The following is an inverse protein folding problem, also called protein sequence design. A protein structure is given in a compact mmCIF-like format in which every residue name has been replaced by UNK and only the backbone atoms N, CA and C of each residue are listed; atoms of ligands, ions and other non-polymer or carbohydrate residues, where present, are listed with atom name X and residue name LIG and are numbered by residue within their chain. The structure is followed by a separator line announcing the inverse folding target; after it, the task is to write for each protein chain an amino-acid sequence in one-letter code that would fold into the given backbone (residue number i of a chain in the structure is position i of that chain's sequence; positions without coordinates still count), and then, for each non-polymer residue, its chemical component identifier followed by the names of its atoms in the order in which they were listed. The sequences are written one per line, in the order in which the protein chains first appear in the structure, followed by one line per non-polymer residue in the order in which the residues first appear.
data_IF_471743573659
#
_entry.id   IF_471743573659
#
_cell.length_a   1.000
_cell.length_b   1.000
_cell.length_c   1.000
_cell.angle_alpha   90.00
_cell.angle_beta   90.00
_cell.angle_gamma   90.00
#
_symmetry.space_group_name_H-M   'P 1'
#
loop_
_entity.id
_entity.type
_entity.pdbx_description
1 polymer ?
#
# COMPACT_ATOMS: atom_id res chain seq x y z
N UNK A 1 -53.01 -25.98 -0.91
CA UNK A 1 -51.58 -25.95 -0.61
C UNK A 1 -51.50 -23.91 -1.77
N UNK A 2 -50.81 -22.87 -0.72
CA UNK A 2 -51.40 -21.73 -0.83
C UNK A 2 -50.51 -20.92 -1.40
N UNK A 3 -51.02 -20.18 -2.64
CA UNK A 3 -50.49 -19.27 -3.55
C UNK A 3 -49.11 -18.45 -2.64
N UNK A 4 -49.67 -18.18 -1.82
CA UNK A 4 -48.47 -17.14 -0.89
C UNK A 4 -47.34 -17.71 -0.67
N UNK A 5 -46.86 -19.02 -0.89
CA UNK A 5 -45.41 -19.78 -0.32
C UNK A 5 -44.33 -18.99 -1.88
N UNK A 6 -45.08 -19.45 -2.80
CA UNK A 6 -43.97 -19.25 -4.28
C UNK A 6 -43.48 -17.38 -4.07
N UNK A 7 -44.03 -16.94 -4.35
CA UNK A 7 -43.44 -15.75 -4.37
C UNK A 7 -42.49 -15.04 -3.49
N UNK A 8 -41.72 -15.83 -2.83
CA UNK A 8 -40.74 -15.76 -1.82
C UNK A 8 -39.58 -15.95 -2.19
N UNK A 9 -39.58 -17.22 -3.15
CA UNK A 9 -38.16 -17.56 -3.78
C UNK A 9 -38.06 -17.26 -5.00
N UNK A 10 -38.82 -15.89 -5.97
CA UNK A 10 -38.09 -15.70 -7.15
C UNK A 10 -37.71 -14.54 -7.33
N UNK A 11 -37.17 -13.90 -6.04
CA UNK A 11 -37.16 -12.31 -5.55
C UNK A 11 -35.15 -12.50 -5.33
N UNK A 12 -34.62 -13.65 -5.39
CA UNK A 12 -33.29 -13.76 -5.32
C UNK A 12 -32.54 -13.79 -6.33
N UNK A 13 -33.05 -14.66 -7.62
CA UNK A 13 -31.85 -14.67 -8.82
C UNK A 13 -32.00 -13.57 -9.82
N UNK A 14 -32.89 -12.74 -9.63
CA UNK A 14 -33.39 -11.29 -10.74
C UNK A 14 -32.36 -10.46 -9.71
N UNK A 15 -32.18 -10.64 -9.05
CA UNK A 15 -31.26 -9.23 -8.65
C UNK A 15 -29.83 -9.44 -8.44
N UNK A 16 -29.63 -10.64 -8.17
CA UNK A 16 -27.77 -10.96 -8.89
C UNK A 16 -27.70 -10.55 -10.14
N UNK A 17 -28.57 -11.10 -11.16
CA UNK A 17 -28.60 -10.85 -12.64
C UNK A 17 -28.42 -9.20 -13.26
N UNK A 18 -28.94 -8.18 -12.73
CA UNK A 18 -28.63 -7.38 -12.57
C UNK A 18 -27.21 -6.48 -12.26
N UNK A 19 -27.18 -6.98 -10.90
CA UNK A 19 -25.24 -6.56 -10.27
C UNK A 19 -24.48 -7.21 -11.38
N UNK A 20 -24.20 -8.75 -11.30
CA UNK A 20 -23.61 -8.91 -12.41
C UNK A 20 -23.33 -8.31 -13.82
N UNK A 21 -24.86 -7.75 -14.35
CA UNK A 21 -24.20 -7.24 -15.84
C UNK A 21 -23.44 -6.11 -15.00
N UNK A 22 -23.79 -5.31 -14.42
CA UNK A 22 -23.21 -3.55 -13.77
C UNK A 22 -21.51 -4.26 -13.59
N UNK A 23 -21.36 -5.23 -12.76
CA UNK A 23 -20.32 -5.66 -12.46
C UNK A 23 -19.28 -5.94 -13.73
N UNK A 24 -19.85 -6.41 -14.68
CA UNK A 24 -19.04 -6.81 -15.79
C UNK A 24 -18.85 -5.89 -16.51
N UNK A 25 -19.86 -4.90 -16.90
CA UNK A 25 -19.35 -3.36 -17.77
C UNK A 25 -18.71 -2.85 -16.85
N UNK A 26 -18.98 -2.42 -16.11
CA UNK A 26 -17.63 -1.65 -15.15
C UNK A 26 -16.35 -2.51 -14.94
N UNK A 27 -16.15 -3.72 -15.10
CA UNK A 27 -15.05 -4.27 -15.09
C UNK A 27 -14.18 -4.19 -16.72
N UNK A 28 -15.51 -4.06 -17.80
CA UNK A 28 -14.82 -4.74 -19.19
C UNK A 28 -14.35 -3.16 -19.32
N UNK A 29 -15.04 -2.01 -18.76
CA UNK A 29 -14.45 -0.27 -18.96
C UNK A 29 -13.23 -0.10 -18.58
N UNK A 30 -12.82 -0.80 -17.04
CA UNK A 30 -12.01 -0.61 -16.60
C UNK A 30 -10.70 -0.97 -17.01
N UNK A 31 -10.73 -2.33 -17.87
CA UNK A 31 -9.77 -2.81 -18.40
C UNK A 31 -9.95 -2.37 -19.85
N UNK A 32 -10.49 -1.66 -20.61
CA UNK A 32 -10.43 -0.69 -21.66
C UNK A 32 -9.86 0.58 -21.52
N UNK A 33 -10.10 1.33 -20.40
CA UNK A 33 -9.96 2.85 -20.43
C UNK A 33 -8.65 3.01 -19.64
N UNK A 34 -8.79 2.41 -18.74
CA UNK A 34 -6.57 1.95 -17.94
C UNK A 34 -5.86 1.50 -18.69
N UNK A 35 -4.80 2.40 -18.16
CA UNK A 35 -3.03 1.69 -18.73
C UNK A 35 -2.75 0.03 -17.81
N UNK A 36 -2.44 -0.58 -18.58
CA UNK A 36 -2.16 -1.82 -18.38
C UNK A 36 -1.96 -2.00 -16.78
N UNK A 37 -2.25 -2.62 -15.96
CA UNK A 37 -2.00 -2.77 -14.45
C UNK A 37 -0.70 -2.90 -14.09
N UNK A 38 -0.02 -2.75 -12.83
CA UNK A 38 1.18 -2.65 -12.21
C UNK A 38 1.75 -4.01 -12.20
N UNK A 39 0.71 -4.81 -11.73
CA UNK A 39 0.81 -6.40 -11.53
C UNK A 39 1.68 -7.25 -12.74
N UNK A 40 1.40 -6.11 -13.93
CA UNK A 40 1.86 -7.13 -14.80
C UNK A 40 3.18 -6.75 -15.52
N UNK A 41 3.89 -6.01 -14.61
CA UNK A 41 5.11 -4.68 -14.55
C UNK A 41 6.08 -5.48 -13.06
N UNK A 42 5.80 -6.02 -12.31
CA UNK A 42 7.23 -6.76 -12.38
C UNK A 42 8.58 -6.81 -12.59
N UNK A 43 9.45 -6.10 -11.94
CA UNK A 43 10.63 -5.50 -12.54
C UNK A 43 10.83 -4.39 -13.66
N UNK A 44 9.83 -3.39 -13.56
CA UNK A 44 9.94 -2.22 -13.65
C UNK A 44 10.62 -1.47 -12.81
N UNK A 45 11.69 -0.56 -13.46
CA UNK A 45 12.27 0.38 -12.41
C UNK A 45 11.60 1.98 -12.41
N UNK A 46 11.81 2.30 -11.19
CA UNK A 46 11.30 3.33 -10.96
C UNK A 46 12.68 4.36 -10.31
N UNK A 47 13.14 4.87 -11.29
CA UNK A 47 14.59 5.12 -10.57
C UNK A 47 15.62 4.14 -10.47
N UNK A 48 15.95 4.36 -9.44
CA UNK A 48 16.92 3.08 -8.77
C UNK A 48 16.25 2.07 -7.97
N UNK A 49 14.83 2.66 -8.16
CA UNK A 49 14.27 1.21 -7.29
C UNK A 49 13.41 0.16 -8.46
N UNK A 50 13.69 -0.84 -7.92
CA UNK A 50 12.31 -2.48 -8.95
C UNK A 50 11.50 -2.34 -7.81
N UNK A 51 10.28 -2.66 -8.62
CA UNK A 51 9.31 -2.82 -7.71
C UNK A 51 9.37 -4.50 -7.89
N UNK A 52 9.70 -4.72 -6.69
CA UNK A 52 9.52 -6.11 -6.05
C UNK A 52 7.84 -6.77 -5.62
N UNK A 53 7.08 -7.42 -6.40
CA UNK A 53 5.98 -7.73 -5.32
C UNK A 53 6.09 -9.20 -5.19
N UNK A 54 5.94 -9.51 -4.45
CA UNK A 54 6.32 -11.01 -3.54
C UNK A 54 4.99 -11.96 -3.33
N UNK A 55 3.85 -11.08 -3.29
CA UNK A 55 2.54 -11.96 -3.00
C UNK A 55 1.23 -11.45 -3.39
N UNK A 56 0.88 -12.08 -4.46
CA UNK A 56 -0.18 -12.05 -5.15
C UNK A 56 -1.32 -11.16 -4.37
N UNK A 57 -1.91 -11.90 -3.16
CA UNK A 57 -2.74 -11.18 -2.61
C UNK A 57 -2.11 -9.89 -1.39
N UNK A 58 -1.16 -10.15 -1.11
CA UNK A 58 -0.75 -8.71 -1.06
C UNK A 58 -0.81 -7.34 -1.27
N UNK A 59 -1.56 -6.04 -0.15
CA UNK A 59 -2.11 -4.83 -1.12
C UNK A 59 -1.53 -3.88 -0.47
N UNK A 60 -0.22 -4.15 -0.70
CA UNK A 60 0.89 -3.08 -0.54
C UNK A 60 1.89 -3.32 -1.61
N UNK A 61 2.72 -2.45 -2.23
CA UNK A 61 3.44 -2.38 -3.25
C UNK A 61 4.56 -2.12 -2.36
N UNK A 62 5.72 -2.95 -2.80
CA UNK A 62 7.18 -3.22 -2.38
C UNK A 62 7.85 -2.35 -3.73
N UNK A 63 8.78 -1.41 -3.20
CA UNK A 63 9.69 -1.18 -3.79
C UNK A 63 11.20 -1.47 -3.09
N UNK A 64 12.42 -1.45 -3.97
CA UNK A 64 13.74 -1.57 -3.63
C UNK A 64 14.75 -1.36 -4.47
N UNK A 65 15.20 -0.55 -3.78
CA UNK A 65 16.87 -0.15 -4.08
C UNK A 65 17.92 -0.96 -3.52
N UNK A 66 18.38 -2.08 -4.28
CA UNK A 66 19.71 -3.06 -3.62
C UNK A 66 20.97 -1.56 -3.48
N UNK A 67 21.63 -2.23 -2.50
CA UNK A 67 23.14 -1.70 -2.47
C UNK A 67 24.09 -1.80 -3.56
N UNK A 68 24.61 -1.01 -4.27
CA UNK A 68 25.20 -0.88 -5.45
C UNK A 68 26.74 -1.45 -5.54
N UNK A 69 27.77 -1.16 -5.92
CA UNK A 69 29.38 -0.62 -6.06
C UNK A 69 29.43 0.55 -5.47
N UNK A 70 28.43 1.38 -5.88
CA UNK A 70 28.71 2.90 -5.41
C UNK A 70 27.93 2.87 -4.16
N UNK A 71 27.00 2.61 -3.57
CA UNK A 71 25.66 2.45 -2.77
C UNK A 71 25.42 1.71 -1.45
N UNK A 72 26.32 2.26 -0.55
CA UNK A 72 26.55 1.52 0.87
C UNK A 72 25.30 0.90 1.36
N UNK A 73 24.34 1.56 0.88
CA UNK A 73 22.57 1.39 1.64
C UNK A 73 21.72 0.81 0.75
N UNK A 74 21.07 -0.04 1.17
CA UNK A 74 19.42 -0.72 0.96
C UNK A 74 18.69 -0.49 0.76
N UNK A 75 17.59 0.05 0.18
CA UNK A 75 16.21 0.74 0.58
C UNK A 75 14.89 0.25 -0.03
N UNK A 76 14.33 -0.32 1.30
CA UNK A 76 13.21 -0.76 0.84
C UNK A 76 11.37 0.27 1.20
N UNK A 77 11.06 0.11 -0.03
CA UNK A 77 9.54 1.17 0.59
C UNK A 77 8.03 0.54 0.20
N UNK A 78 7.52 0.12 1.69
CA UNK A 78 6.27 -0.52 1.39
C UNK A 78 4.99 0.26 1.11
N UNK A 79 4.02 0.29 0.77
CA UNK A 79 3.58 1.44 0.56
C UNK A 79 1.35 0.92 0.20
N UNK A 80 1.06 0.83 1.28
CA UNK A 80 -0.55 0.78 1.48
C UNK A 80 -1.34 1.68 1.29
N UNK A 81 -2.16 1.55 -0.30
CA UNK A 81 -2.38 2.54 -0.08
C UNK A 81 -4.24 2.37 0.61
N UNK A 82 -4.80 3.52 1.67
CA UNK A 82 -5.81 3.83 2.09
C UNK A 82 -7.15 3.45 1.70
N UNK A 83 -8.38 3.11 2.53
CA UNK A 83 -9.55 2.59 1.67
C UNK A 83 -10.19 3.59 0.97
N UNK A 84 -10.98 3.71 -0.21
CA UNK A 84 -11.12 4.52 -1.12
C UNK A 84 -12.42 4.88 -0.56
N UNK A 85 -12.47 6.75 -0.54
CA UNK A 85 -13.54 7.23 0.16
C UNK A 85 -14.05 8.44 -1.08
N UNK A 86 -15.18 8.45 -0.54
CA UNK A 86 -16.18 9.77 -1.90
C UNK A 86 -16.56 10.89 -1.10
N UNK A 87 -16.28 11.84 -2.14
CA UNK A 87 -17.20 12.54 -1.82
C UNK A 87 -17.83 13.19 -2.78
N UNK A 88 -19.20 12.75 -2.31
CA UNK A 88 -20.22 12.85 -3.78
C UNK A 88 -20.29 11.68 -4.60
N UNK A 89 -19.81 11.82 -5.62
CA UNK A 89 -20.22 11.27 -6.65
C UNK A 89 -18.69 10.76 -6.77
N UNK A 90 -17.62 12.09 -6.70
CA UNK A 90 -16.11 11.73 -7.18
C UNK A 90 -15.39 11.06 -6.28
N UNK A 91 -14.70 9.95 -6.05
CA UNK A 91 -13.60 10.05 -5.46
C UNK A 91 -12.59 10.87 -4.81
N UNK A 92 -12.62 10.69 -3.65
CA UNK A 92 -11.16 11.63 -2.44
C UNK A 92 -10.07 11.25 -2.53
N UNK A 93 -9.36 12.04 -2.84
CA UNK A 93 -7.41 11.78 -2.92
C UNK A 93 -7.45 10.78 -1.37
N UNK A 94 -6.90 9.48 -2.24
CA UNK A 94 -6.12 8.71 -0.84
C UNK A 94 -4.87 8.98 -0.38
N UNK A 95 -5.05 8.59 1.08
CA UNK A 95 -4.02 8.60 1.77
C UNK A 95 -3.01 7.42 1.49
N UNK A 96 -1.66 7.49 1.59
CA UNK A 96 -0.92 5.90 1.90
C UNK A 96 -0.35 5.61 2.72
N UNK A 97 -0.18 4.87 3.73
CA UNK A 97 0.86 4.37 4.83
C UNK A 97 2.15 3.85 4.32
N UNK A 98 2.95 4.31 4.20
CA UNK A 98 4.34 3.83 3.77
C UNK A 98 5.20 3.89 4.89
N UNK A 99 6.00 2.43 4.74
CA UNK A 99 7.18 1.96 5.58
C UNK A 99 8.43 2.29 4.66
N UNK A 100 9.64 3.03 5.11
CA UNK A 100 10.82 2.91 4.08
C UNK A 100 11.66 2.37 5.21
N UNK A 101 12.59 1.47 4.73
CA UNK A 101 13.31 0.34 5.76
C UNK A 101 14.94 0.73 4.94
N UNK A 102 15.58 1.57 5.73
CA UNK A 102 17.12 1.89 5.42
C UNK A 102 17.85 0.79 6.34
N UNK A 103 18.94 0.01 5.39
CA UNK A 103 20.00 -1.00 5.71
C UNK A 103 20.91 -0.65 4.92
N UNK A 104 22.54 -0.72 5.88
CA UNK A 104 23.70 -0.65 5.23
C UNK A 104 23.62 -2.13 4.90
N UNK A 105 24.68 -2.24 3.55
CA UNK A 105 25.40 -3.27 3.15
C UNK A 105 26.16 -4.38 4.25
N UNK A 106 25.84 -5.43 4.01
CA UNK A 106 26.25 -6.44 4.85
C UNK A 106 26.54 -5.77 6.59
N UNK A 107 25.27 -5.22 6.96
CA UNK A 107 24.83 -4.77 8.33
C UNK A 107 23.66 -5.08 8.65
N UNK A 108 23.38 -5.93 9.43
CA UNK A 108 21.90 -6.46 9.86
C UNK A 108 21.22 -5.34 10.74
N UNK A 109 21.34 -4.44 11.36
CA UNK A 109 20.62 -3.31 12.05
C UNK A 109 19.97 -2.31 10.92
N UNK A 110 18.74 -2.03 10.85
CA UNK A 110 17.56 -1.31 9.58
C UNK A 110 16.90 -0.06 10.91
N UNK A 111 16.83 1.09 9.66
CA UNK A 111 16.24 2.18 10.51
C UNK A 111 14.90 2.32 9.53
N UNK A 112 13.69 2.09 10.29
CA UNK A 112 12.22 2.01 9.96
C UNK A 112 11.13 3.17 10.44
N UNK A 113 10.93 3.89 8.95
CA UNK A 113 10.29 4.90 9.22
C UNK A 113 8.92 4.83 8.82
N UNK A 114 7.81 5.06 9.16
CA UNK A 114 6.56 5.24 9.52
C UNK A 114 5.87 6.64 8.60
N UNK A 115 5.74 6.41 7.18
CA UNK A 115 4.87 7.35 6.82
C UNK A 115 3.56 8.04 6.46
N UNK A 116 2.85 8.92 6.25
CA UNK A 116 2.03 9.00 5.26
C UNK A 116 2.01 9.69 3.75
N UNK A 117 1.40 9.28 3.05
CA UNK A 117 1.94 10.14 2.15
C UNK A 117 0.39 10.99 1.48
N UNK A 118 0.22 12.00 1.54
CA UNK A 118 -1.51 12.37 1.28
C UNK A 118 -0.74 13.18 0.02
N UNK A 119 -2.20 14.19 -0.66
CA UNK A 119 -2.06 15.31 -1.46
C UNK A 119 -1.50 15.75 -1.43
N UNK A 120 -0.56 16.81 -1.95
CA UNK A 120 0.72 17.58 -2.22
C UNK A 120 1.78 17.38 -1.07
N UNK A 121 1.82 16.12 -0.63
CA UNK A 121 2.82 16.02 0.75
C UNK A 121 3.28 14.42 1.14
N UNK A 122 4.25 14.62 2.22
CA UNK A 122 4.32 13.09 3.05
C UNK A 122 4.87 13.98 4.33
N UNK A 123 4.46 12.93 5.61
CA UNK A 123 4.86 13.22 6.56
C UNK A 123 5.38 12.01 7.37
N UNK A 124 6.34 12.09 7.94
CA UNK A 124 6.99 11.30 8.91
C UNK A 124 6.11 11.23 10.37
N UNK A 125 5.93 9.68 10.90
CA UNK A 125 5.05 9.67 11.98
C UNK A 125 6.08 9.00 13.12
N UNK A 126 7.30 8.22 12.73
CA UNK A 126 8.42 7.78 14.02
C UNK A 126 9.34 7.36 12.81
N UNK A 127 10.59 7.46 13.20
CA UNK A 127 11.83 6.74 13.35
C UNK A 127 11.83 5.62 14.04
N UNK A 128 12.62 4.49 13.76
CA UNK A 128 12.84 3.12 14.77
C UNK A 128 13.60 2.36 14.14
N UNK A 129 14.91 2.36 15.51
CA UNK A 129 16.07 1.87 15.19
C UNK A 129 15.69 -0.06 15.54
N UNK A 130 15.81 -0.95 14.54
CA UNK A 130 16.51 -2.16 14.95
C UNK A 130 17.21 -3.05 14.83
N UNK A 131 18.02 -3.77 15.87
CA UNK A 131 19.39 -4.15 15.68
C UNK A 131 19.59 -5.85 14.49
N UNK A 132 18.51 -6.03 14.62
CA UNK A 132 18.08 -6.92 12.98
C UNK A 132 16.72 -6.81 12.48
N UNK A 133 16.53 -7.04 11.19
CA UNK A 133 15.11 -7.03 10.83
C UNK A 133 14.11 -7.75 10.87
N UNK A 134 14.20 -9.18 11.28
CA UNK A 134 13.49 -10.01 12.09
C UNK A 134 12.95 -9.19 13.63
N UNK A 135 14.02 -8.45 13.96
CA UNK A 135 13.57 -8.19 15.51
C UNK A 135 12.09 -7.25 15.79
N UNK A 136 11.16 -7.67 15.29
CA UNK A 136 10.27 -6.77 15.01
C UNK A 136 9.01 -6.74 16.24
N UNK A 137 9.52 -7.46 17.33
CA UNK A 137 8.50 -7.62 18.51
C UNK A 137 7.81 -6.61 18.61
N UNK A 138 6.27 -6.70 19.83
CA UNK A 138 5.59 -5.84 20.26
C UNK A 138 6.03 -4.98 21.19
N UNK A 139 7.36 -5.69 21.95
CA UNK A 139 7.87 -4.83 23.49
C UNK A 139 9.48 -4.12 22.93
N UNK A 140 9.52 -4.16 21.37
CA UNK A 140 10.35 -3.25 21.26
C UNK A 140 10.16 -1.99 20.77
N UNK A 141 11.18 -0.92 21.36
CA UNK A 141 10.85 0.49 21.20
C UNK A 141 10.39 0.82 20.30
N UNK A 142 9.54 1.38 20.02
CA UNK A 142 9.19 2.63 19.11
C UNK A 142 9.46 3.78 18.62
N UNK A 143 10.44 4.31 19.02
CA UNK A 143 11.21 5.64 18.96
C UNK A 143 9.73 6.66 19.48
N UNK A 144 10.01 7.84 19.92
CA UNK A 144 9.23 9.04 19.62
C UNK A 144 8.81 9.25 18.91
N UNK A 145 7.28 10.06 18.86
CA UNK A 145 6.83 10.95 17.76
C UNK A 145 7.65 11.65 17.23
N UNK A 146 7.91 11.55 15.62
CA UNK A 146 8.66 12.49 15.03
C UNK A 146 8.52 14.00 15.43
N UNK A 147 7.10 14.29 15.33
CA UNK A 147 6.79 15.81 15.83
C UNK A 147 7.95 15.66 16.75
N UNK A 148 8.01 15.21 17.81
CA UNK A 148 8.15 15.59 19.32
C UNK A 148 9.52 15.71 19.29
N UNK A 149 10.52 15.49 18.50
CA UNK A 149 11.93 15.45 18.10
C UNK A 149 12.30 16.97 18.00
N UNK A 150 13.81 17.38 18.40
CA UNK A 150 14.41 18.60 17.99
C UNK A 150 14.16 19.46 17.04
N UNK A 151 13.77 20.17 16.38
CA UNK A 151 13.48 20.67 14.80
C UNK A 151 14.53 20.53 13.92
N UNK A 152 15.93 20.48 14.71
CA UNK A 152 17.27 20.07 13.97
C UNK A 152 17.11 18.88 13.43
N UNK A 153 16.42 17.92 14.04
CA UNK A 153 16.61 16.47 14.06
C UNK A 153 15.73 16.26 12.72
N UNK A 154 14.61 17.01 12.83
CA UNK A 154 13.49 16.80 11.60
C UNK A 154 13.99 17.60 10.42
N UNK A 155 14.73 18.14 10.04
CA UNK A 155 15.22 19.13 9.09
C UNK A 155 16.41 18.46 8.37
N UNK A 156 17.07 17.16 9.31
CA UNK A 156 18.62 17.14 8.88
C UNK A 156 17.99 15.28 8.64
#
# INVERSE_FOLDING_TARGET
MSLRQAQRRTAAPLRYGRLLRVLRSEISHELSSSPPPLQSQAGISVGDFVVDWDDARAQDVLLRRRAGPEEEEEVAVSGLLGPLRFDGEDPAPREALVKVVVKKAGLDPALHFHCRVFDGGFSVGSARYHSSVADLGPDKYRGPSFSTLDPLLQTH
#
